data_IF_444062217945
#
_entry.id   IF_444062217945
#
_cell.length_a   1.000
_cell.length_b   1.000
_cell.length_c   1.000
_cell.angle_alpha   90.00
_cell.angle_beta   90.00
_cell.angle_gamma   90.00
#
_symmetry.space_group_name_H-M   'P 1'
#
loop_
_entity.id
_entity.type
_entity.pdbx_description
1 polymer ?
#
# COMPACT_ATOMS: atom_id res chain seq x y z
N UNK A 1 -21.68 11.68 -20.27
CA UNK A 1 -20.05 10.33 -20.85
C UNK A 1 -18.79 11.77 -21.62
N UNK A 2 -19.07 12.65 -21.87
CA UNK A 2 -18.28 14.07 -22.61
C UNK A 2 -17.86 14.76 -21.28
N UNK A 3 -18.64 15.11 -20.74
CA UNK A 3 -18.25 15.91 -19.38
C UNK A 3 -17.16 15.31 -18.38
N UNK A 4 -17.34 14.00 -18.21
CA UNK A 4 -16.69 13.19 -17.75
C UNK A 4 -15.25 12.50 -18.10
N UNK A 5 -15.09 12.72 -19.57
CA UNK A 5 -13.88 12.30 -20.72
C UNK A 5 -12.71 13.37 -20.31
N UNK A 6 -13.46 14.92 -20.74
CA UNK A 6 -12.92 16.07 -20.52
C UNK A 6 -12.03 16.11 -19.83
N UNK A 7 -12.43 15.71 -18.33
CA UNK A 7 -11.63 15.57 -16.84
C UNK A 7 -11.10 14.39 -16.33
N UNK A 8 -11.24 13.53 -17.42
CA UNK A 8 -10.63 12.35 -16.50
C UNK A 8 -9.21 12.49 -17.23
N UNK A 9 -7.94 11.51 -16.40
CA UNK A 9 -6.54 11.08 -16.76
C UNK A 9 -6.60 10.44 -18.47
N UNK A 10 -5.85 10.54 -18.85
CA UNK A 10 -5.87 10.37 -20.05
C UNK A 10 -4.51 9.23 -20.01
N UNK A 11 -4.83 8.01 -21.41
CA UNK A 11 -3.31 7.09 -21.53
C UNK A 11 -2.47 7.68 -22.36
N UNK A 12 -1.13 6.94 -22.81
CA UNK A 12 -0.02 7.65 -23.35
C UNK A 12 -0.89 8.09 -24.68
N UNK A 13 -1.71 7.35 -25.18
CA UNK A 13 -2.12 7.61 -26.59
C UNK A 13 -3.36 8.85 -26.27
N UNK A 14 -3.67 9.27 -25.58
CA UNK A 14 -4.30 10.53 -25.73
C UNK A 14 -5.82 10.18 -25.15
N UNK A 15 -6.10 8.69 -25.12
CA UNK A 15 -7.56 8.09 -24.59
C UNK A 15 -8.24 8.45 -23.20
N UNK A 16 -9.42 9.13 -23.39
CA UNK A 16 -9.80 9.40 -21.69
C UNK A 16 -9.71 8.16 -20.71
N UNK A 17 -9.75 8.07 -19.42
CA UNK A 17 -9.90 6.63 -18.70
C UNK A 17 -11.23 6.57 -18.01
N UNK A 18 -12.11 7.05 -19.00
CA UNK A 18 -13.15 7.19 -18.53
C UNK A 18 -14.48 6.42 -19.67
N UNK A 19 -14.87 4.89 -19.47
CA UNK A 19 -15.78 4.64 -20.04
C UNK A 19 -17.17 3.86 -19.34
N UNK A 20 -17.70 3.16 -19.83
CA UNK A 20 -19.03 2.85 -19.53
C UNK A 20 -18.17 1.04 -19.00
N UNK A 21 -18.02 0.57 -18.10
CA UNK A 21 -17.78 -1.11 -17.50
C UNK A 21 -18.38 -2.05 -17.49
N UNK A 22 -19.44 -1.87 -17.25
CA UNK A 22 -20.70 -2.43 -17.69
C UNK A 22 -22.01 -1.79 -17.25
N UNK A 23 -23.20 -2.90 -16.93
CA UNK A 23 -24.94 -2.25 -16.64
C UNK A 23 -24.87 -2.21 -14.97
N UNK A 24 -25.67 -0.98 -15.20
CA UNK A 24 -26.65 -1.49 -13.64
C UNK A 24 -25.17 -0.20 -12.83
N UNK A 25 -24.61 -1.26 -11.55
CA UNK A 25 -23.67 -0.24 -10.62
C UNK A 25 -22.28 -1.16 -10.81
N UNK A 26 -22.01 -1.31 -12.16
CA UNK A 26 -20.83 -2.03 -12.54
C UNK A 26 -19.09 -1.46 -11.64
N UNK A 27 -19.77 -0.06 -12.50
CA UNK A 27 -18.74 1.16 -12.18
C UNK A 27 -18.28 1.17 -10.88
N UNK A 28 -19.14 1.02 -10.27
CA UNK A 28 -19.15 1.24 -8.54
C UNK A 28 -18.75 0.03 -7.84
N UNK A 29 -19.12 -1.32 -8.03
CA UNK A 29 -18.54 -2.51 -8.17
C UNK A 29 -16.65 -2.77 -8.38
N UNK A 30 -16.86 -2.05 -9.98
CA UNK A 30 -15.17 -1.89 -10.06
C UNK A 30 -14.26 -1.04 -9.05
N UNK A 31 -14.81 0.24 -9.00
CA UNK A 31 -14.22 0.98 -8.24
C UNK A 31 -13.96 0.64 -6.18
N UNK A 32 -15.36 -0.27 -6.03
CA UNK A 32 -14.52 -1.07 -4.73
C UNK A 32 -13.38 -2.42 -4.60
N UNK A 33 -13.31 -2.86 -5.71
CA UNK A 33 -12.16 -3.94 -5.80
C UNK A 33 -11.16 -3.23 -6.14
N UNK A 34 -11.16 -2.16 -7.05
CA UNK A 34 -10.23 -1.50 -7.18
C UNK A 34 -9.48 -0.50 -5.35
N UNK A 35 -10.27 -0.24 -4.85
CA UNK A 35 -9.83 -0.28 -3.81
C UNK A 35 -9.19 -0.75 -2.23
N UNK A 36 -10.15 -2.06 -2.64
CA UNK A 36 -9.58 -3.32 -2.03
C UNK A 36 -8.06 -3.45 -2.41
N UNK A 37 -7.61 -3.82 -3.83
CA UNK A 37 -6.35 -3.66 -4.21
C UNK A 37 -5.56 -2.75 -3.73
N UNK A 38 -5.55 -1.57 -3.71
CA UNK A 38 -5.19 -0.19 -3.39
C UNK A 38 -5.11 -0.50 -1.98
N UNK A 39 -5.66 -1.06 -0.87
CA UNK A 39 -5.37 -1.54 0.37
C UNK A 39 -4.41 -2.14 0.67
N UNK A 40 -4.31 -3.58 0.07
CA UNK A 40 -3.35 -4.12 -0.34
C UNK A 40 -2.00 -3.42 -0.45
N UNK A 41 -1.50 -3.02 -1.77
CA UNK A 41 -0.54 -2.01 -2.15
C UNK A 41 0.18 -1.17 -1.19
N UNK A 42 -0.66 -0.25 -0.16
CA UNK A 42 -0.33 0.29 0.47
C UNK A 42 -0.04 -0.28 2.02
N UNK A 43 -0.30 -1.61 2.57
CA UNK A 43 0.28 -2.39 2.74
C UNK A 43 1.65 -2.89 2.78
N UNK A 44 1.32 -3.65 1.61
CA UNK A 44 2.92 -4.06 1.14
C UNK A 44 4.32 -3.02 1.32
N UNK A 45 3.53 -1.73 0.86
CA UNK A 45 5.11 -0.66 1.05
C UNK A 45 4.96 -0.39 2.61
N UNK A 46 4.06 -0.16 3.23
CA UNK A 46 3.73 -0.17 4.77
C UNK A 46 5.19 -1.34 5.18
N UNK A 47 4.66 -2.73 4.87
CA UNK A 47 5.86 -3.46 5.22
C UNK A 47 7.00 -3.51 4.96
N UNK A 48 7.48 -3.80 3.76
CA UNK A 48 8.52 -2.98 3.08
C UNK A 48 9.32 -1.64 3.86
N UNK A 49 8.88 -0.82 4.31
CA UNK A 49 8.97 0.50 4.85
C UNK A 49 9.46 -0.14 6.50
N UNK A 50 8.34 -1.20 6.94
CA UNK A 50 9.20 -1.70 8.38
C UNK A 50 10.57 -2.35 8.23
N UNK A 51 10.43 -3.47 7.12
CA UNK A 51 11.31 -4.12 7.09
C UNK A 51 12.51 -2.99 6.62
N UNK A 52 12.68 -2.32 5.81
CA UNK A 52 13.76 -1.30 6.17
C UNK A 52 14.35 -0.68 7.34
N UNK A 53 13.24 -0.04 7.75
CA UNK A 53 13.25 0.99 9.04
C UNK A 53 14.15 0.26 10.59
N UNK A 54 13.05 -0.90 10.52
CA UNK A 54 13.18 -1.58 12.00
C UNK A 54 14.74 -3.02 11.51
N UNK A 55 14.83 -3.51 10.70
CA UNK A 55 15.47 -4.71 10.19
C UNK A 55 16.97 -4.23 9.82
N UNK A 56 17.20 -3.10 8.89
CA UNK A 56 18.24 -2.35 8.43
C UNK A 56 18.55 -1.03 9.04
N UNK A 57 17.38 -0.53 9.83
CA UNK A 57 17.86 0.50 10.58
C UNK A 57 18.43 1.89 9.81
N UNK A 58 17.37 1.82 8.93
CA UNK A 58 17.89 3.03 7.43
C UNK A 58 16.90 3.91 7.70
N UNK A 59 17.25 5.47 7.72
CA UNK A 59 16.99 6.76 7.64
C UNK A 59 15.77 6.63 6.59
N UNK A 60 14.60 8.17 7.13
CA UNK A 60 14.26 8.29 5.93
C UNK A 60 14.71 8.70 4.47
N UNK A 61 15.85 9.34 4.36
CA UNK A 61 16.64 9.88 3.32
C UNK A 61 17.30 8.42 2.67
N UNK A 62 18.17 7.27 3.36
CA UNK A 62 18.13 6.57 3.00
C UNK A 62 16.78 5.60 1.87
N UNK A 63 15.46 5.71 2.74
CA UNK A 63 15.08 4.76 2.24
C UNK A 63 13.97 5.68 0.95
N UNK A 64 13.87 7.18 0.99
CA UNK A 64 13.88 7.73 -0.14
C UNK A 64 14.57 7.04 -1.10
N UNK A 65 15.90 7.21 -1.10
CA UNK A 65 16.92 6.61 -2.50
C UNK A 65 16.12 5.05 -3.03
N UNK A 66 15.82 4.58 -2.41
CA UNK A 66 15.62 3.33 -2.09
C UNK A 66 14.33 3.12 -3.06
N UNK A 67 13.31 3.75 -3.00
CA UNK A 67 11.96 3.89 -3.43
C UNK A 67 12.24 5.02 -4.66
N UNK A 68 13.26 5.89 -4.93
CA UNK A 68 13.27 6.58 -5.56
C UNK A 68 14.04 5.78 -6.78
N UNK A 69 14.71 5.17 -6.61
CA UNK A 69 15.42 3.87 -8.03
C UNK A 69 14.35 2.90 -8.08
N UNK A 70 13.40 2.20 -7.40
CA UNK A 70 12.27 1.45 -7.73
C UNK A 70 11.32 1.86 -8.38
N UNK A 71 11.27 3.05 -8.08
CA UNK A 71 9.98 4.00 -8.86
C UNK A 71 10.67 4.03 -10.55
N UNK A 72 11.92 4.14 -10.83
CA UNK A 72 12.64 3.45 -12.37
C UNK A 72 12.48 1.92 -12.91
N UNK A 73 11.82 1.37 -12.26
CA UNK A 73 11.94 -0.06 -12.31
C UNK A 73 10.22 -0.47 -12.63
N UNK A 74 10.26 -1.80 -12.74
CA UNK A 74 9.02 -2.54 -12.85
C UNK A 74 7.78 -1.98 -11.55
N UNK A 75 8.30 -1.33 -10.47
CA UNK A 75 7.54 -0.98 -9.56
C UNK A 75 7.27 0.09 -9.90
N UNK A 76 7.75 1.41 -11.00
CA UNK A 76 7.19 2.53 -11.19
C UNK A 76 5.09 2.10 -11.16
N UNK A 77 5.15 3.45 -10.00
CA UNK A 77 2.98 3.29 -9.87
C UNK A 77 3.41 4.59 -9.11
N UNK A 78 2.11 5.37 -9.28
CA UNK A 78 1.79 6.45 -7.94
C UNK A 78 1.36 6.07 -6.92
N UNK A 79 1.88 4.97 -6.25
CA UNK A 79 1.36 4.64 -4.80
C UNK A 79 3.43 4.77 -4.29
N UNK A 80 4.59 4.54 -5.12
CA UNK A 80 5.87 4.38 -4.91
C UNK A 80 6.01 5.78 -5.27
N UNK A 81 5.82 6.50 -5.96
CA UNK A 81 6.14 8.15 -6.12
C UNK A 81 6.04 8.80 -5.32
N UNK A 82 4.58 8.43 -4.79
CA UNK A 82 4.51 9.06 -3.58
C UNK A 82 5.22 8.80 -2.38
N UNK A 83 5.07 7.64 -2.33
CA UNK A 83 5.89 7.14 -1.00
C UNK A 83 7.28 7.83 -1.24
N UNK A 84 8.00 7.61 -2.10
CA UNK A 84 9.31 8.51 -2.28
C UNK A 84 9.19 10.21 -2.30
N UNK A 85 8.50 10.84 -2.32
CA UNK A 85 8.03 12.16 -2.10
C UNK A 85 7.96 12.24 -0.26
N UNK A 86 6.76 11.08 0.11
CA UNK A 86 6.91 11.56 1.94
C UNK A 86 8.08 11.44 2.51
N UNK A 87 8.85 10.18 1.78
CA UNK A 87 9.68 9.98 3.12
C UNK A 87 11.11 10.93 2.49
N UNK A 88 11.07 12.09 1.52
CA UNK A 88 11.67 13.20 1.34
C UNK A 88 11.34 14.66 2.32
N UNK A 89 9.80 14.71 2.63
CA UNK A 89 9.32 15.51 3.35
C UNK A 89 9.75 15.82 4.29
N UNK A 90 10.21 17.25 4.98
CA UNK A 90 10.78 17.46 5.65
C UNK A 90 9.24 18.72 6.73
N UNK A 91 9.36 18.66 7.96
CA UNK A 91 8.34 19.40 8.52
C UNK A 91 9.03 20.82 8.57
N UNK A 92 8.83 22.08 9.53
CA UNK A 92 9.15 23.21 9.81
C UNK A 92 10.66 23.38 10.68
N UNK A 93 10.96 21.67 11.48
CA UNK A 93 11.69 22.13 12.25
C UNK A 93 12.74 21.24 10.89
N UNK A 94 12.76 20.72 9.88
CA UNK A 94 14.01 20.18 8.93
C UNK A 94 13.68 18.50 9.35
N UNK A 95 12.73 18.19 10.10
CA UNK A 95 12.66 16.68 10.59
C UNK A 95 11.79 15.71 9.90
N UNK A 96 11.80 14.81 9.31
CA UNK A 96 11.28 13.78 8.85
C UNK A 96 9.29 13.61 9.06
N UNK A 97 9.01 14.18 8.44
CA UNK A 97 7.08 14.26 8.55
C UNK A 97 6.39 12.85 8.69
N UNK A 98 7.34 12.18 8.14
CA UNK A 98 6.62 10.77 8.08
C UNK A 98 6.63 10.53 9.83
N UNK A 99 7.81 10.30 10.50
CA UNK A 99 7.82 9.83 12.05
C UNK A 99 7.24 10.48 12.85
N UNK A 100 6.16 11.76 12.44
CA UNK A 100 5.69 12.22 13.34
C UNK A 100 3.67 11.96 13.08
N UNK A 101 3.81 11.53 11.62
CA UNK A 101 2.39 11.02 11.29
C UNK A 101 1.80 9.98 12.43
N UNK A 102 0.48 9.64 12.79
CA UNK A 102 -0.13 9.09 13.59
C UNK A 102 -0.38 7.38 13.24
N UNK A 103 0.50 6.92 13.59
CA UNK A 103 0.47 4.95 13.12
C UNK A 103 -0.91 4.39 12.98
N UNK A 104 -2.16 5.24 12.76
CA UNK A 104 -3.26 4.06 12.61
C UNK A 104 -4.03 4.76 12.11
N UNK A 105 -4.23 3.85 10.65
CA UNK A 105 -5.31 3.89 9.58
C UNK A 105 -6.60 3.59 9.66
N UNK A 106 -7.34 4.62 9.21
CA UNK A 106 -8.97 4.68 8.88
C UNK A 106 -9.58 3.80 7.83
N UNK A 107 -11.01 3.36 7.87
CA UNK A 107 -11.43 3.05 6.52
C UNK A 107 -12.54 3.11 6.08
N UNK A 108 -12.95 3.31 4.65
CA UNK A 108 -14.31 3.84 4.35
C UNK A 108 -15.24 2.72 4.31
N UNK A 109 -14.94 1.78 4.00
CA UNK A 109 -15.35 0.47 3.78
C UNK A 109 -15.37 -0.03 2.56
N UNK A 110 -15.22 0.19 1.62
CA UNK A 110 -14.91 -0.60 0.63
C UNK A 110 -13.64 -1.92 0.70
N UNK A 111 -12.37 -1.60 1.31
CA UNK A 111 -11.73 -2.65 1.35
C UNK A 111 -12.30 -3.97 2.29
N UNK A 112 -13.23 -3.64 3.05
CA UNK A 112 -14.25 -4.73 4.10
C UNK A 112 -14.98 -4.86 3.41
N UNK A 113 -15.75 -4.29 1.76
CA UNK A 113 -16.59 -4.85 0.83
C UNK A 113 -16.17 -5.61 0.35
N UNK A 114 -15.23 -5.80 -0.29
CA UNK A 114 -14.59 -6.35 -1.21
C UNK A 114 -13.96 -7.58 -0.73
N UNK A 115 -14.08 -7.75 0.48
CA UNK A 115 -13.29 -9.04 1.64
C UNK A 115 -14.58 -9.96 1.65
N UNK A 116 -15.82 -9.06 2.32
CA UNK A 116 -17.16 -9.60 2.16
C UNK A 116 -17.83 -10.25 0.61
N UNK A 117 -16.92 -9.54 -0.66
CA UNK A 117 -18.46 -9.80 -1.34
C UNK A 117 -17.80 -10.89 -2.20
N UNK A 118 -15.83 -11.15 -1.94
CA UNK A 118 -14.73 -12.23 -2.12
C UNK A 118 -15.74 -12.91 -1.17
N UNK A 119 -15.68 -13.39 -0.28
CA UNK A 119 -16.34 -14.14 0.15
C UNK A 119 -17.99 -15.25 -0.02
N UNK A 120 -18.44 -14.46 -0.02
CA UNK A 120 -19.85 -14.73 -1.12
C UNK A 120 -19.84 -15.25 -2.62
N UNK A 121 -18.56 -14.89 -3.44
CA UNK A 121 -18.10 -15.27 -4.10
C UNK A 121 -17.40 -16.91 -4.48
N UNK A 122 -16.91 -17.27 -2.87
CA UNK A 122 -16.07 -17.97 -3.21
C UNK A 122 -14.45 -17.82 -3.71
N UNK A 123 -13.85 -16.52 -3.90
CA UNK A 123 -12.47 -15.95 -4.46
C UNK A 123 -12.15 -15.69 -3.09
N UNK A 124 -10.58 -16.23 -3.40
CA UNK A 124 -9.84 -15.91 -2.06
C UNK A 124 -8.83 -14.20 -2.28
N UNK A 125 -9.09 -13.78 -1.39
CA UNK A 125 -8.67 -12.51 -1.38
C UNK A 125 -7.86 -12.23 -0.30
N UNK A 126 -6.71 -13.37 0.20
CA UNK A 126 -6.48 -12.93 1.52
C UNK A 126 -5.39 -11.47 1.78
N UNK A 127 -4.86 -11.41 0.32
CA UNK A 127 -4.14 -10.27 0.60
C UNK A 127 -4.90 -9.01 1.04
N UNK A 128 -5.83 -9.28 0.28
CA UNK A 128 -6.64 -7.49 0.19
C UNK A 128 -7.08 -7.55 1.79
N UNK A 129 -8.18 -8.71 2.43
CA UNK A 129 -8.41 -9.32 3.52
C UNK A 129 -7.61 -8.70 4.86
N UNK A 130 -6.24 -9.16 4.56
CA UNK A 130 -5.03 -9.22 5.36
C UNK A 130 -5.09 -7.67 5.92
N UNK A 131 -4.85 -6.76 4.33
CA UNK A 131 -4.27 -5.39 4.28
C UNK A 131 -5.76 -4.61 5.42
N UNK A 132 -6.84 -5.17 5.48
CA UNK A 132 -8.03 -4.65 5.91
C UNK A 132 -8.04 -4.30 7.75
N UNK A 133 -8.00 -6.12 8.11
CA UNK A 133 -6.95 -6.54 9.20
C UNK A 133 -5.80 -5.87 9.73
N UNK A 134 -5.09 -5.29 9.09
CA UNK A 134 -4.19 -4.25 9.62
C UNK A 134 -4.33 -2.78 10.15
N UNK A 135 -5.28 -2.46 8.88
CA UNK A 135 -6.02 -1.05 9.15
C UNK A 135 -7.02 -1.07 10.50
N UNK A 136 -7.56 -2.55 10.70
CA UNK A 136 -8.58 -3.11 11.92
C UNK A 136 -7.78 -2.76 13.00
N UNK A 137 -6.54 -3.38 13.08
CA UNK A 137 -5.27 -3.36 14.13
C UNK A 137 -4.76 -2.03 14.41
N UNK A 138 -4.51 -1.09 13.36
CA UNK A 138 -3.67 0.12 13.68
C UNK A 138 -4.80 1.23 14.41
N UNK A 139 -5.81 1.19 14.17
CA UNK A 139 -7.11 2.56 14.50
C UNK A 139 -7.17 1.62 16.30
N UNK A 140 -6.18 0.40 16.53
CA UNK A 140 -6.43 0.20 18.20
C UNK A 140 -5.91 0.64 19.09
N UNK A 141 -5.06 2.14 18.49
CA UNK A 141 -3.70 2.37 19.32
C UNK A 141 -3.55 2.33 20.43
N UNK A 142 -4.19 2.63 21.45
CA UNK A 142 -4.69 2.73 22.94
C UNK A 142 -4.13 1.30 23.70
N UNK A 143 -4.73 0.22 23.04
CA UNK A 143 -5.12 -1.03 23.42
C UNK A 143 -3.18 -1.61 22.87
N UNK A 144 -2.52 -1.12 21.53
CA UNK A 144 -1.45 -1.35 20.96
C UNK A 144 -0.57 -0.61 21.92
N UNK A 145 -0.72 0.53 22.63
CA UNK A 145 0.00 0.86 23.59
C UNK A 145 -0.16 0.37 24.94
N UNK A 146 -0.62 -0.17 25.31
CA UNK A 146 -0.85 -0.90 25.85
C UNK A 146 -0.51 -2.27 26.18
N UNK A 147 -0.53 -2.49 24.88
CA UNK A 147 0.16 -4.26 25.49
C UNK A 147 1.87 -4.20 25.20
N UNK A 148 2.47 -3.13 24.19
CA UNK A 148 3.81 -3.21 24.11
C UNK A 148 4.48 -2.90 25.95
N UNK A 149 3.57 -2.10 26.51
CA UNK A 149 4.20 -2.15 27.84
C UNK A 149 4.47 -3.30 28.87
N UNK A 150 3.88 -4.77 28.19
CA UNK A 150 3.66 -5.75 28.91
C UNK A 150 4.22 -7.06 27.94
N UNK A 151 3.63 -6.77 26.54
CA UNK A 151 4.78 -8.05 26.13
C UNK A 151 5.97 -7.47 25.09
N UNK A 152 6.48 -8.30 25.08
CA UNK A 152 8.01 -8.19 24.74
C UNK A 152 7.85 -8.87 22.88
N UNK A 153 8.48 -8.12 21.78
CA UNK A 153 8.18 -8.40 20.71
C UNK A 153 10.11 -9.28 20.16
N UNK A 154 10.27 -9.28 19.39
CA UNK A 154 11.52 -9.96 18.96
C UNK A 154 12.21 -8.61 18.37
N UNK A 155 13.65 -8.36 18.77
CA UNK A 155 14.53 -7.44 18.47
C UNK A 155 15.08 -8.21 16.73
N UNK A 156 14.60 -6.96 16.02
CA UNK A 156 14.72 -7.24 14.77
C UNK A 156 16.14 -6.63 14.53
N UNK A 157 16.92 -7.74 14.00
CA UNK A 157 18.54 -7.41 13.52
C UNK A 157 19.02 -8.26 12.46
N UNK A 158 19.26 -7.71 11.74
CA UNK A 158 19.79 -8.26 10.30
C UNK A 158 21.12 -7.80 10.45
N UNK A 159 22.43 -8.74 9.90
CA UNK A 159 23.54 -8.96 10.16
C UNK A 159 24.10 -9.67 8.87
N UNK A 160 23.26 -9.82 7.58
CA UNK A 160 23.71 -10.29 6.15
C UNK A 160 23.83 -9.23 5.01
N UNK A 161 24.02 -9.30 4.11
CA UNK A 161 23.79 -8.13 3.18
C UNK A 161 23.04 -7.46 2.89
N UNK A 162 23.21 -6.16 2.90
CA UNK A 162 22.55 -4.89 3.40
C UNK A 162 21.67 -4.80 1.66
N UNK A 163 22.79 -5.05 0.56
CA UNK A 163 22.50 -4.46 -0.97
C UNK A 163 20.86 -5.56 -1.21
N UNK A 164 21.58 -6.71 -1.01
CA UNK A 164 21.22 -7.67 -1.58
C UNK A 164 19.64 -8.52 -0.68
N UNK A 165 19.25 -7.80 0.45
CA UNK A 165 18.42 -7.64 1.36
C UNK A 165 17.24 -6.89 1.07
N UNK A 166 18.17 -5.63 0.34
CA UNK A 166 17.18 -4.43 -0.11
C UNK A 166 16.20 -5.10 -1.83
N UNK A 167 17.58 -5.82 -2.65
CA UNK A 167 16.56 -6.35 -3.52
C UNK A 167 15.64 -7.76 -3.72
N UNK A 168 15.65 -8.09 -2.70
CA UNK A 168 14.94 -9.13 -2.01
C UNK A 168 13.58 -8.89 -1.47
N UNK A 169 13.53 -7.56 -0.80
CA UNK A 169 12.51 -6.81 -0.32
C UNK A 169 11.50 -6.28 -1.99
N UNK A 170 12.68 -5.58 -2.73
CA UNK A 170 12.00 -5.26 -3.89
C UNK A 170 11.61 -6.40 -4.59
N UNK A 171 11.78 -7.42 -4.92
CA UNK A 171 11.42 -8.61 -5.84
C UNK A 171 10.06 -8.77 -5.26
N UNK A 172 10.15 -9.08 -3.52
CA UNK A 172 8.79 -9.34 -2.77
C UNK A 172 7.66 -8.48 -2.98
N UNK A 173 7.92 -7.37 -2.95
CA UNK A 173 7.03 -6.15 -3.12
C UNK A 173 6.38 -6.16 -4.45
N UNK A 174 7.12 -6.63 -5.99
CA UNK A 174 6.70 -6.49 -6.85
C UNK A 174 5.81 -8.09 -7.00
N UNK A 175 6.45 -9.24 -6.19
CA UNK A 175 5.79 -10.60 -6.87
C UNK A 175 4.20 -9.95 -6.02
N UNK A 176 4.79 -9.91 -4.56
CA UNK A 176 2.84 -9.44 -4.13
C UNK A 176 2.09 -8.20 -4.80
N UNK A 177 2.36 -7.64 -5.21
CA UNK A 177 1.91 -6.68 -5.60
C UNK A 177 0.81 -7.12 -7.36
N UNK A 178 1.50 -7.85 -7.70
CA UNK A 178 1.03 -9.06 -8.79
C UNK A 178 -0.31 -9.62 -7.61
N UNK A 179 0.08 -10.33 -7.45
CA UNK A 179 -0.53 -11.07 -6.54
C UNK A 179 -2.15 -10.22 -5.70
N UNK A 180 -1.56 -9.22 -5.52
CA UNK A 180 -3.04 -8.45 -5.47
C UNK A 180 -3.71 -7.86 -6.15
N UNK A 181 -3.27 -7.73 -7.65
CA UNK A 181 -3.75 -7.22 -8.67
C UNK A 181 -4.50 -8.71 -9.15
N UNK A 182 -3.92 -9.88 -9.04
CA UNK A 182 -4.80 -11.10 -9.71
C UNK A 182 -5.87 -11.44 -8.76
N UNK A 183 -5.61 -10.89 -7.25
CA UNK A 183 -7.14 -11.31 -6.56
C UNK A 183 -7.65 -10.15 -6.72
N UNK A 184 -7.61 -9.51 -6.98
CA UNK A 184 -9.17 -8.16 -7.55
C UNK A 184 -9.69 -9.18 -8.89
N UNK A 185 -8.51 -9.02 -9.76
CA UNK A 185 -9.18 -9.59 -11.30
C UNK A 185 -9.97 -10.62 -11.54
N UNK A 186 -9.51 -11.49 -10.26
CA UNK A 186 -10.71 -12.87 -9.88
C UNK A 186 -11.83 -12.73 -9.57
N UNK A 187 -12.48 -11.46 -8.76
CA UNK A 187 -13.31 -10.91 -8.06
C UNK A 187 -14.06 -10.19 -9.02
#
# INVERSE_FOLDING_TARGET
KEILQSIAARTPDGDPCCDWVGANGAGHYVKMVHNGIEYGDMQLIAEAYQLMKLGLGMTADEMHEVFAKWNETELDSFLIEITRDILAYRDEEGEPLVEKILDAAGQKGTGKWTGIDALQLGVPVTLIVEAVFARALSARKDERVAASKVLSGPEPKFDGDREAFIEDIRRALLASKIISYTQGFMQ
#
